data_IF_901885371978
#
_entry.id   IF_901885371978
#
_cell.length_a   1.000
_cell.length_b   1.000
_cell.length_c   1.000
_cell.angle_alpha   90.00
_cell.angle_beta   90.00
_cell.angle_gamma   90.00
#
_symmetry.space_group_name_H-M   'P 1'
#
loop_
_entity.id
_entity.type
_entity.pdbx_description
1 polymer ?
#
# COMPACT_ATOMS: atom_id res chain seq x y z
N UNK A 1 3.17 -10.68 24.81
CA UNK A 1 3.33 -10.46 23.98
C UNK A 1 2.97 -8.90 24.25
N UNK A 2 1.53 -8.82 24.78
CA UNK A 2 0.93 -7.44 25.54
C UNK A 2 1.85 -6.84 26.15
N UNK A 3 2.50 -7.22 27.23
CA UNK A 3 3.64 -6.33 28.42
C UNK A 3 4.81 -5.88 27.02
N UNK A 4 5.09 -6.39 26.37
CA UNK A 4 6.08 -6.03 25.20
C UNK A 4 5.82 -5.26 25.02
N UNK A 5 4.38 -4.78 23.66
CA UNK A 5 3.86 -4.20 22.98
C UNK A 5 3.84 -2.44 24.46
N UNK A 6 3.76 -2.64 25.23
CA UNK A 6 3.90 -1.41 26.40
C UNK A 6 5.47 -1.48 27.14
N UNK A 7 6.18 -1.86 27.02
CA UNK A 7 7.69 -1.72 27.16
C UNK A 7 7.99 -1.00 26.07
N UNK A 8 7.43 -1.06 24.53
CA UNK A 8 7.91 -1.14 23.53
C UNK A 8 7.01 0.80 22.60
N UNK A 9 5.85 1.04 23.91
CA UNK A 9 5.42 2.32 23.81
C UNK A 9 6.33 3.60 23.91
N UNK A 10 6.50 3.95 22.68
CA UNK A 10 7.48 5.37 22.59
C UNK A 10 8.52 5.44 23.53
N UNK A 11 9.67 5.79 22.86
CA UNK A 11 10.63 6.12 23.81
C UNK A 11 11.52 7.47 22.96
N UNK A 12 11.71 8.03 23.99
CA UNK A 12 11.61 9.85 24.27
C UNK A 12 13.39 10.08 23.39
N UNK A 13 14.23 8.71 24.36
CA UNK A 13 15.91 8.96 24.12
C UNK A 13 16.03 8.00 22.86
N UNK A 14 15.97 7.43 22.30
CA UNK A 14 16.43 7.16 21.41
C UNK A 14 15.13 7.08 20.05
N UNK A 15 15.19 8.01 19.29
CA UNK A 15 14.59 8.74 17.58
C UNK A 15 14.33 7.24 17.28
N UNK A 16 15.42 6.86 16.85
CA UNK A 16 15.85 6.16 15.45
C UNK A 16 15.04 4.40 16.00
N UNK A 17 15.04 4.59 17.83
CA UNK A 17 14.32 3.42 17.97
C UNK A 17 13.02 3.03 17.12
N UNK A 18 12.72 1.59 17.20
CA UNK A 18 11.97 0.81 16.71
C UNK A 18 10.68 0.97 17.75
N UNK A 19 9.35 1.86 17.89
CA UNK A 19 8.57 1.64 18.86
C UNK A 19 7.27 1.36 18.15
N UNK A 20 6.25 1.18 18.85
CA UNK A 20 5.13 0.52 19.00
C UNK A 20 3.93 1.86 19.31
N UNK A 21 3.86 2.58 18.50
CA UNK A 21 2.67 3.63 18.80
C UNK A 21 0.79 3.23 19.35
N UNK A 22 1.19 2.18 18.57
CA UNK A 22 -0.44 1.68 18.59
C UNK A 22 -0.19 -0.17 18.53
N UNK A 23 -1.42 -0.61 19.62
CA UNK A 23 -1.46 -2.23 19.23
C UNK A 23 -2.64 -2.43 20.04
N UNK A 24 -3.48 -3.30 19.65
CA UNK A 24 -4.49 -4.03 20.07
C UNK A 24 -3.79 -5.23 19.72
N UNK A 25 -4.95 -6.09 21.16
CA UNK A 25 -4.60 -7.75 21.31
C UNK A 25 -5.94 -7.82 22.11
N UNK A 26 -7.11 -8.42 21.33
CA UNK A 26 -8.47 -9.09 21.48
C UNK A 26 -8.20 -9.88 22.63
N UNK A 27 -9.80 -10.48 23.22
CA UNK A 27 -10.02 -12.51 23.64
C UNK A 27 -10.10 -13.46 22.67
N UNK A 28 -10.42 -12.66 21.63
CA UNK A 28 -10.48 -13.75 20.06
C UNK A 28 -9.40 -13.78 18.92
N UNK A 29 -8.30 -13.36 19.72
CA UNK A 29 -6.77 -13.48 18.84
C UNK A 29 -6.90 -12.27 17.25
N UNK A 30 -7.72 -10.98 17.87
CA UNK A 30 -7.20 -10.24 16.90
C UNK A 30 -6.10 -9.53 17.54
N UNK A 31 -5.39 -9.50 16.51
CA UNK A 31 -4.06 -8.70 16.54
C UNK A 31 -3.73 -7.33 15.54
N UNK A 32 -3.59 -6.24 15.94
CA UNK A 32 -2.90 -5.51 15.31
C UNK A 32 -1.63 -4.68 16.17
N UNK A 33 -0.33 -4.95 15.55
CA UNK A 33 1.07 -4.19 16.62
C UNK A 33 1.11 -3.41 15.06
N UNK A 34 1.49 -1.91 15.19
CA UNK A 34 2.08 -1.00 14.01
C UNK A 34 3.65 -0.81 14.70
N UNK A 35 4.77 -0.51 13.82
CA UNK A 35 6.21 -0.69 14.03
C UNK A 35 6.63 0.45 13.35
N UNK A 36 6.78 1.40 13.83
CA UNK A 36 7.68 2.57 13.48
C UNK A 36 8.71 3.13 13.89
N UNK A 37 9.27 4.32 13.35
CA UNK A 37 10.10 5.27 14.24
C UNK A 37 9.75 6.43 13.96
N UNK A 38 10.40 7.70 14.85
CA UNK A 38 10.09 8.99 14.73
C UNK A 38 10.38 9.69 13.59
N UNK A 39 11.66 9.40 12.62
CA UNK A 39 11.73 9.95 11.24
C UNK A 39 10.75 9.26 10.22
N UNK A 40 10.75 8.29 10.34
CA UNK A 40 9.50 7.48 9.63
C UNK A 40 8.31 8.31 9.61
N UNK A 41 7.52 8.31 10.93
CA UNK A 41 6.22 9.19 10.66
C UNK A 41 6.04 10.51 10.43
N UNK A 42 7.34 11.52 10.59
CA UNK A 42 7.70 12.44 9.87
C UNK A 42 7.55 12.48 8.28
N UNK A 43 8.12 11.66 7.54
CA UNK A 43 8.37 11.19 6.51
C UNK A 43 6.91 11.13 6.23
N UNK A 44 5.86 10.79 6.51
CA UNK A 44 5.00 10.42 6.18
C UNK A 44 3.76 11.86 5.52
N UNK A 45 4.03 13.16 6.19
CA UNK A 45 4.02 14.41 5.75
C UNK A 45 4.67 15.10 4.34
N UNK A 46 5.71 13.96 4.29
CA UNK A 46 6.18 14.66 2.58
C UNK A 46 5.84 13.67 1.27
N UNK A 47 4.78 13.28 1.62
CA UNK A 47 3.87 12.58 0.29
C UNK A 47 2.65 12.74 0.69
N UNK A 48 2.21 12.97 -0.13
CA UNK A 48 0.46 12.97 -0.67
C UNK A 48 0.06 11.27 -0.88
N UNK A 49 0.70 10.66 -1.45
CA UNK A 49 0.65 9.10 -1.82
C UNK A 49 0.78 8.47 -0.32
N UNK A 50 -0.35 7.41 0.20
CA UNK A 50 -0.20 6.74 1.03
C UNK A 50 -0.18 5.07 0.49
N UNK A 51 0.83 4.29 0.05
CA UNK A 51 0.98 2.76 -0.21
C UNK A 51 1.37 2.08 0.94
N UNK A 52 -0.19 0.93 0.73
CA UNK A 52 -0.14 -0.59 1.86
C UNK A 52 -0.65 -1.63 1.29
N UNK A 53 0.27 -2.40 1.33
CA UNK A 53 0.41 -3.74 0.82
C UNK A 53 0.52 -5.08 1.91
N UNK A 54 -0.14 -5.83 2.00
CA UNK A 54 0.10 -6.84 2.60
C UNK A 54 1.09 -8.08 2.00
N UNK A 55 2.31 -8.43 3.32
CA UNK A 55 3.01 -9.53 2.65
C UNK A 55 2.75 -10.61 3.37
N UNK A 56 2.60 -12.20 2.68
CA UNK A 56 2.29 -13.21 4.04
C UNK A 56 3.59 -13.72 4.46
N UNK A 57 4.65 -13.81 3.54
CA UNK A 57 5.55 -14.60 3.32
C UNK A 57 6.58 -14.21 4.87
N UNK A 58 6.23 -13.83 5.74
CA UNK A 58 7.07 -13.36 7.12
C UNK A 58 6.77 -13.53 8.44
N UNK A 59 5.49 -15.07 8.22
CA UNK A 59 5.40 -15.37 9.56
C UNK A 59 5.22 -16.77 9.59
N UNK A 60 5.54 -17.32 10.46
CA UNK A 60 5.17 -19.01 11.30
C UNK A 60 3.91 -19.07 11.41
N UNK A 61 3.18 -17.97 11.88
CA UNK A 61 1.62 -18.17 12.54
C UNK A 61 0.65 -17.71 11.13
N UNK A 62 1.53 -17.76 9.58
CA UNK A 62 0.62 -16.81 8.84
C UNK A 62 -0.10 -15.60 8.73
N UNK A 63 0.57 -14.87 9.79
CA UNK A 63 -0.50 -13.60 10.02
C UNK A 63 -0.15 -12.51 9.09
N UNK A 64 -1.00 -12.11 8.56
CA UNK A 64 -0.41 -10.99 7.36
C UNK A 64 0.35 -9.78 7.90
N UNK A 65 1.69 -9.19 7.02
CA UNK A 65 2.13 -8.09 7.36
C UNK A 65 2.21 -7.33 6.57
N UNK A 66 1.10 -6.17 7.12
CA UNK A 66 0.65 -4.78 6.18
C UNK A 66 2.00 -4.10 6.13
N UNK A 67 2.68 -3.72 4.87
CA UNK A 67 3.58 -2.45 5.28
C UNK A 67 3.15 -1.41 4.53
N UNK A 68 3.77 0.02 4.99
CA UNK A 68 3.49 1.01 5.15
C UNK A 68 4.33 1.79 4.34
N UNK A 69 4.04 2.55 3.04
CA UNK A 69 5.05 3.47 3.01
C UNK A 69 4.57 4.67 1.76
N UNK A 70 5.57 5.07 1.13
CA UNK A 70 5.17 6.05 0.11
C UNK A 70 6.46 6.12 -1.22
N UNK A 71 5.81 6.87 -2.24
CA UNK A 71 7.28 7.07 -3.27
C UNK A 71 7.80 8.41 -3.08
N UNK A 72 9.12 8.61 -3.20
CA UNK A 72 9.91 9.35 -3.20
C UNK A 72 9.47 9.98 -5.33
N UNK A 73 10.12 11.42 -5.42
CA UNK A 73 9.99 11.88 -6.51
C UNK A 73 11.25 10.94 -8.04
N UNK A 74 12.16 9.82 -6.94
CA UNK A 74 12.62 8.84 -7.88
C UNK A 74 11.73 7.74 -8.14
N UNK A 75 10.71 7.78 -7.69
CA UNK A 75 9.51 6.53 -7.16
C UNK A 75 10.46 5.51 -7.06
N UNK A 76 11.58 5.77 -6.18
CA UNK A 76 11.33 4.52 -4.97
C UNK A 76 10.99 4.34 -3.35
N UNK A 77 10.20 2.91 -3.14
CA UNK A 77 9.56 3.20 -2.27
C UNK A 77 9.99 3.46 -1.43
N UNK A 78 9.32 4.01 -0.35
CA UNK A 78 9.94 4.48 1.15
C UNK A 78 9.18 3.49 2.06
N UNK A 79 9.38 2.88 2.83
CA UNK A 79 8.35 2.36 3.98
C UNK A 79 9.12 3.45 5.00
N UNK A 80 7.68 3.95 5.89
CA UNK A 80 7.87 4.43 6.83
C UNK A 80 6.75 3.17 8.12
N UNK A 81 6.67 2.46 7.99
CA UNK A 81 6.38 1.54 9.23
C UNK A 81 5.31 0.44 8.44
N UNK A 82 5.31 -0.98 9.39
CA UNK A 82 5.04 -1.97 8.75
C UNK A 82 3.78 -2.48 10.02
N UNK A 83 2.55 -3.05 10.10
CA UNK A 83 1.29 -3.67 11.11
C UNK A 83 1.65 -5.29 10.64
N UNK A 84 2.05 -5.75 11.65
CA UNK A 84 1.20 -7.32 12.29
C UNK A 84 -0.15 -6.94 12.14
N UNK A 85 -1.02 -8.16 11.39
CA UNK A 85 -2.39 -7.86 11.65
C UNK A 85 -2.85 -9.60 11.40
N UNK A 86 -4.27 -9.60 12.30
CA UNK A 86 -4.57 -10.88 12.39
C UNK A 86 -5.44 -11.43 11.11
N UNK A 87 -5.48 -12.66 10.34
CA UNK A 87 -5.62 -13.08 9.49
C UNK A 87 -7.22 -12.08 8.82
N UNK A 88 -7.74 -11.93 9.74
CA UNK A 88 -9.40 -10.94 8.90
C UNK A 88 -9.21 -9.78 8.48
N UNK A 89 -8.78 -9.69 7.20
CA UNK A 89 -8.17 -8.66 6.36
C UNK A 89 -9.66 -7.65 5.98
N UNK A 90 -10.96 -8.26 6.77
CA UNK A 90 -12.06 -6.83 6.62
C UNK A 90 -11.78 -5.84 6.56
N UNK A 91 -12.74 -5.32 6.63
CA UNK A 91 -12.78 -3.78 6.27
C UNK A 91 -12.85 -3.12 7.51
N UNK A 92 -13.16 -3.71 9.26
CA UNK A 92 -12.85 -3.23 10.07
C UNK A 92 -11.49 -2.70 10.75
N UNK A 93 -11.14 -4.11 10.21
CA UNK A 93 -9.09 -3.51 10.10
C UNK A 93 -8.13 -2.61 9.61
N UNK A 94 -8.92 -2.61 8.49
CA UNK A 94 -8.40 -1.73 7.62
C UNK A 94 -8.63 0.07 8.13
N UNK A 95 -9.91 -0.38 8.55
CA UNK A 95 -10.87 0.97 8.73
C UNK A 95 -9.93 1.65 10.24
N UNK A 96 -9.84 0.84 11.47
CA UNK A 96 -8.52 0.94 12.39
C UNK A 96 -7.61 1.07 12.39
N UNK A 97 -6.94 0.71 11.70
CA UNK A 97 -5.26 0.67 10.87
C UNK A 97 -4.99 2.49 10.31
N UNK A 98 -6.00 2.99 9.50
CA UNK A 98 -6.10 4.33 9.08
C UNK A 98 -6.00 4.89 9.88
N UNK A 99 -7.31 5.17 10.76
CA UNK A 99 -7.70 6.19 11.95
C UNK A 99 -6.40 6.25 12.66
N UNK A 100 -5.52 4.70 13.01
CA UNK A 100 -4.68 4.92 13.71
C UNK A 100 -3.53 5.68 13.08
N UNK A 101 -3.38 4.98 12.21
CA UNK A 101 -2.36 5.79 11.49
C UNK A 101 -2.39 7.44 11.12
N UNK A 102 -3.71 8.19 10.78
CA UNK A 102 -4.13 9.50 10.26
C UNK A 102 -3.49 10.36 12.04
N UNK A 103 -3.94 9.38 12.82
CA UNK A 103 -3.79 10.25 14.02
C UNK A 103 -2.34 10.13 14.72
N UNK A 104 -1.81 9.14 14.77
CA UNK A 104 -0.90 8.90 15.10
C UNK A 104 0.74 9.38 14.29
N UNK A 105 0.17 9.74 13.05
CA UNK A 105 1.16 10.82 12.00
C UNK A 105 0.97 12.55 12.43
N UNK A 106 -0.54 12.41 12.50
CA UNK A 106 -1.03 14.26 12.90
C UNK A 106 -0.45 14.45 14.42
N UNK A 107 -0.28 13.80 15.42
CA UNK A 107 0.35 14.18 16.39
C UNK A 107 1.78 14.05 16.83
N UNK A 108 2.62 13.24 15.62
CA UNK A 108 4.28 13.22 15.88
C UNK A 108 4.58 14.98 14.97
N UNK A 109 3.54 15.00 14.04
CA UNK A 109 3.76 16.04 12.74
C UNK A 109 2.83 16.82 13.12
N UNK A 110 2.49 17.48 14.40
CA UNK A 110 1.45 18.11 15.08
C UNK A 110 0.82 19.08 14.04
N UNK A 111 0.02 18.26 12.79
CA UNK A 111 -0.89 18.61 11.90
C UNK A 111 -1.46 17.69 11.14
N UNK A 112 -2.66 17.55 10.92
CA UNK A 112 -3.26 16.51 10.56
C UNK A 112 -2.54 15.90 9.42
N UNK A 113 -2.98 14.50 9.05
CA UNK A 113 -2.25 13.90 8.06
C UNK A 113 -3.42 13.88 6.64
N UNK A 114 -2.76 14.76 5.67
CA UNK A 114 -3.46 14.66 4.61
C UNK A 114 -3.08 13.35 3.46
N UNK A 115 -3.52 12.89 3.05
CA UNK A 115 -3.55 11.82 2.04
C UNK A 115 -4.50 12.56 0.72
N UNK A 116 -4.06 12.40 -0.38
CA UNK A 116 -4.62 12.69 -1.50
C UNK A 116 -4.79 11.40 -2.41
N UNK A 117 -3.86 10.27 -2.46
CA UNK A 117 -3.69 9.02 -3.05
C UNK A 117 -3.75 7.57 -2.23
N UNK A 118 -4.41 6.88 -2.31
CA UNK A 118 -4.08 5.77 -1.43
C UNK A 118 -3.79 4.60 -2.11
N UNK A 119 -2.63 3.99 -2.60
CA UNK A 119 -2.46 2.67 -3.67
C UNK A 119 -1.88 1.46 -2.53
N UNK A 120 -3.13 0.53 -3.11
CA UNK A 120 -3.29 -0.91 -2.49
C UNK A 120 -3.83 -1.84 -3.32
N UNK A 121 -3.48 -2.84 -2.99
CA UNK A 121 -3.95 -4.08 -4.16
C UNK A 121 -5.91 -3.75 -4.27
N UNK A 122 -6.24 -5.02 -4.76
CA UNK A 122 -7.68 -5.01 -5.18
C UNK A 122 -8.50 -4.82 -4.48
N UNK A 123 -8.22 -4.92 -3.29
CA UNK A 123 -9.33 -5.77 -2.07
C UNK A 123 -10.33 -4.85 -1.60
N UNK A 124 -11.45 -5.20 -1.48
CA UNK A 124 -12.72 -4.43 -1.16
C UNK A 124 -12.20 -3.96 0.22
N UNK A 125 -12.14 -4.73 0.74
CA UNK A 125 -11.72 -3.94 2.66
C UNK A 125 -11.39 -2.81 2.73
N UNK A 126 -9.81 -2.32 2.20
CA UNK A 126 -9.09 -1.33 2.23
C UNK A 126 -9.94 -0.25 1.43
N UNK A 127 -10.49 -0.66 0.14
CA UNK A 127 -11.14 0.49 -0.30
C UNK A 127 -12.42 1.11 0.29
N UNK A 128 -13.26 0.07 0.76
CA UNK A 128 -14.10 0.90 1.97
C UNK A 128 -13.44 1.71 2.94
N UNK A 129 -12.46 0.57 3.87
CA UNK A 129 -11.87 2.01 4.87
C UNK A 129 -11.12 3.42 4.02
N UNK A 130 -10.48 3.20 3.35
CA UNK A 130 -9.76 4.11 2.25
C UNK A 130 -11.68 5.25 2.26
N UNK A 131 -12.44 5.16 1.68
CA UNK A 131 -13.60 5.96 1.62
C UNK A 131 -14.16 6.51 2.59
N UNK A 132 -14.14 5.61 4.05
CA UNK A 132 -13.98 6.32 5.22
C UNK A 132 -13.28 7.00 6.08
N UNK A 133 -11.86 7.03 6.07
CA UNK A 133 -11.04 7.67 6.59
C UNK A 133 -10.51 8.83 5.88
N UNK A 134 -10.38 8.58 4.24
CA UNK A 134 -9.59 9.55 3.55
C UNK A 134 -10.78 9.67 2.59
N UNK A 135 -11.86 10.52 2.56
CA UNK A 135 -13.21 9.87 1.45
C UNK A 135 -12.56 11.32 0.52
N UNK A 136 -11.45 12.14 0.74
CA UNK A 136 -11.23 12.80 -0.75
C UNK A 136 -9.77 12.05 -1.29
N UNK A 137 -9.43 11.08 -0.79
CA UNK A 137 -8.05 10.37 -1.59
C UNK A 137 -8.61 9.91 -2.54
N UNK A 138 -7.80 9.81 -3.67
CA UNK A 138 -8.16 8.57 -4.89
C UNK A 138 -7.40 7.66 -4.72
N UNK A 139 -8.42 6.34 -4.76
CA UNK A 139 -8.08 4.79 -4.87
C UNK A 139 -6.93 4.98 -6.20
N UNK A 140 -5.66 4.41 -5.91
CA UNK A 140 -4.69 3.37 -6.74
C UNK A 140 -5.06 2.19 -6.62
N UNK A 141 -4.78 1.30 -7.71
CA UNK A 141 -4.08 0.11 -7.79
C UNK A 141 -2.53 -0.12 -7.59
N UNK A 142 -2.08 -0.97 -6.71
CA UNK A 142 -0.57 -1.07 -6.90
C UNK A 142 -0.13 -1.60 -7.99
N UNK A 143 0.98 -0.90 -8.24
CA UNK A 143 1.58 -1.60 -9.59
C UNK A 143 2.07 -2.78 -9.33
N UNK A 144 2.63 -3.29 -8.70
CA UNK A 144 3.46 -4.35 -8.51
C UNK A 144 2.05 -5.52 -8.54
N UNK A 145 1.29 -5.21 -8.19
CA UNK A 145 -0.32 -6.53 -8.61
C UNK A 145 -0.46 -6.02 -9.84
N UNK A 146 -0.78 -5.22 -10.79
CA UNK A 146 -1.18 -4.89 -11.94
C UNK A 146 0.06 -5.70 -12.57
N UNK A 147 1.19 -5.35 -12.38
CA UNK A 147 2.19 -6.11 -13.40
C UNK A 147 2.48 -7.73 -13.29
N UNK A 148 2.17 -8.16 -11.61
CA UNK A 148 1.85 -9.15 -11.62
C UNK A 148 0.66 -9.94 -12.50
N UNK A 149 -0.09 -9.43 -12.31
CA UNK A 149 -1.44 -9.81 -13.11
C UNK A 149 -1.33 -10.16 -14.44
N UNK A 150 -0.79 -8.91 -15.17
CA UNK A 150 -0.59 -9.06 -16.62
C UNK A 150 0.81 -10.36 -16.95
N UNK A 151 1.84 -10.74 -16.05
CA UNK A 151 2.50 -11.73 -16.63
C UNK A 151 1.41 -13.14 -16.19
N UNK A 152 0.92 -12.98 -15.20
CA UNK A 152 0.30 -14.36 -15.56
C UNK A 152 -0.51 -14.65 -16.69
N UNK A 153 -0.69 -13.35 -17.48
CA UNK A 153 -1.79 -13.80 -18.67
C UNK A 153 -0.70 -13.55 -19.81
N UNK A 154 0.87 -13.79 -19.66
CA UNK A 154 1.79 -13.57 -20.63
C UNK A 154 1.46 -14.82 -21.28
N UNK A 155 0.96 -16.31 -21.30
CA UNK A 155 0.90 -17.29 -21.67
C UNK A 155 -0.25 -17.12 -23.37
N UNK A 156 -1.11 -16.18 -23.03
CA UNK A 156 -2.29 -15.84 -23.81
C UNK A 156 -1.70 -14.98 -25.08
N UNK A 157 -0.43 -14.78 -25.42
CA UNK A 157 -0.08 -13.49 -25.89
C UNK A 157 1.01 -14.52 -26.63
N UNK A 158 0.88 -14.07 -28.28
CA UNK A 158 1.66 -14.48 -28.99
C UNK A 158 3.20 -14.78 -29.03
N UNK A 159 4.18 -15.62 -29.18
CA UNK A 159 5.59 -15.77 -29.20
C UNK A 159 6.30 -14.96 -29.69
N UNK A 160 7.34 -14.48 -28.23
CA UNK A 160 8.27 -13.58 -28.78
C UNK A 160 7.43 -11.65 -28.61
N UNK A 161 5.91 -11.49 -28.45
CA UNK A 161 5.34 -10.00 -28.42
C UNK A 161 5.71 -10.00 -27.03
N UNK A 162 5.24 -10.51 -26.04
CA UNK A 162 5.38 -10.46 -24.63
C UNK A 162 6.13 -8.90 -23.87
N UNK A 163 7.56 -9.42 -24.47
CA UNK A 163 8.79 -7.96 -24.12
C UNK A 163 7.83 -6.56 -24.59
N UNK A 164 7.66 -6.43 -25.73
CA UNK A 164 7.24 -5.01 -26.41
C UNK A 164 6.02 -4.96 -25.11
N UNK A 165 4.76 -5.75 -25.32
CA UNK A 165 3.35 -5.48 -24.00
C UNK A 165 3.95 -5.37 -22.96
N UNK A 166 4.70 -5.79 -22.51
CA UNK A 166 4.85 -5.29 -20.89
C UNK A 166 5.80 -4.02 -20.82
N UNK A 167 7.20 -3.82 -21.59
CA UNK A 167 7.35 -2.27 -21.77
C UNK A 167 6.25 -1.24 -22.27
N UNK A 168 5.45 -1.36 -22.80
CA UNK A 168 4.32 -0.88 -23.27
C UNK A 168 3.22 -0.46 -22.21
N UNK A 169 2.74 -1.52 -21.32
CA UNK A 169 2.20 -1.14 -20.19
C UNK A 169 2.68 -0.36 -18.91
N UNK A 170 4.19 -0.63 -19.12
CA UNK A 170 5.09 -0.08 -18.12
C UNK A 170 5.36 1.85 -18.31
N UNK A 171 5.51 1.75 -19.41
CA UNK A 171 5.36 3.07 -19.95
C UNK A 171 3.81 3.65 -19.98
N UNK A 172 2.90 3.19 -19.25
CA UNK A 172 1.96 4.01 -18.89
C UNK A 172 2.42 4.51 -17.67
N UNK A 173 3.23 3.88 -16.75
CA UNK A 173 3.18 4.71 -15.56
C UNK A 173 4.30 5.78 -15.49
N UNK A 174 5.06 6.21 -16.74
CA UNK A 174 5.37 7.79 -16.65
C UNK A 174 4.14 8.45 -17.69
N UNK A 175 3.09 8.51 -17.47
CA UNK A 175 2.02 9.24 -18.01
C UNK A 175 1.68 10.35 -16.39
N UNK A 176 1.94 11.72 -16.75
CA UNK A 176 1.86 12.61 -15.58
C UNK A 176 0.65 13.12 -15.55
N UNK A 177 -0.40 12.69 -16.04
CA UNK A 177 -2.07 12.94 -15.97
C UNK A 177 -3.22 12.32 -16.53
N UNK A 178 -3.86 12.35 -15.67
CA UNK A 178 -4.96 11.06 -16.31
C UNK A 178 -5.47 10.94 -17.43
N UNK A 179 -5.47 12.55 -18.56
CA UNK A 179 -5.92 12.63 -19.44
C UNK A 179 -4.84 11.60 -20.63
N UNK A 180 -3.57 11.82 -20.54
CA UNK A 180 -2.27 11.54 -20.79
C UNK A 180 -2.29 9.71 -20.85
N UNK A 181 -2.46 9.45 -19.44
CA UNK A 181 -2.58 7.80 -19.29
C UNK A 181 -3.75 7.53 -19.93
N UNK A 182 -5.04 8.00 -19.58
CA UNK A 182 -6.51 7.36 -20.36
C UNK A 182 -6.14 6.82 -21.88
N UNK A 183 -5.34 8.04 -22.40
CA UNK A 183 -4.59 7.68 -24.11
C UNK A 183 -4.08 7.07 -23.82
N UNK A 184 -2.83 6.94 -23.34
CA UNK A 184 -1.47 5.72 -23.56
C UNK A 184 -2.60 4.65 -23.45
N UNK A 185 -3.38 3.99 -22.67
CA UNK A 185 -4.10 2.92 -22.17
C UNK A 185 -4.63 2.73 -23.64
N UNK A 186 -5.52 3.57 -24.36
CA UNK A 186 -6.25 3.50 -25.56
C UNK A 186 -5.32 3.00 -26.94
N UNK A 187 -4.34 3.60 -26.57
CA UNK A 187 -3.08 3.35 -27.79
C UNK A 187 -2.69 2.19 -27.70
N UNK A 188 -2.20 1.61 -26.59
CA UNK A 188 -1.69 0.35 -25.75
C UNK A 188 -2.92 -1.08 -26.13
N UNK A 189 -4.02 -0.39 -25.93
CA UNK A 189 -5.05 -1.31 -26.13
C UNK A 189 -5.34 -1.53 -27.92
N UNK A 190 -5.04 -0.80 -28.72
CA UNK A 190 -5.34 -0.13 -30.08
C UNK A 190 -4.21 -1.24 -30.75
N UNK A 191 -3.26 -1.30 -30.27
CA UNK A 191 -2.19 -2.11 -31.05
C UNK A 191 -2.01 -3.75 -30.79
N UNK A 192 -2.66 -3.82 -29.78
CA UNK A 192 -2.96 -4.95 -28.92
C UNK A 192 -3.89 -6.06 -29.45
N UNK A 193 -5.11 -4.89 -29.37
CA UNK A 193 -6.24 -5.74 -29.35
C UNK A 193 -6.86 -6.12 -30.95
N UNK A 194 -5.76 -6.18 -32.15
CA UNK A 194 -6.19 -6.40 -33.61
C UNK A 194 -5.19 -7.59 -33.78
N UNK A 195 -4.67 -8.63 -32.84
CA UNK A 195 -4.00 -9.65 -32.97
C UNK A 195 -4.93 -10.93 -33.20
N UNK A 196 -5.25 -12.30 -34.06
CA UNK A 196 -5.69 -13.05 -33.78
C UNK A 196 -5.79 -13.77 -32.17
N UNK A 197 -6.80 -13.73 -31.55
CA UNK A 197 -6.94 -14.58 -30.16
C UNK A 197 -6.52 -15.69 -30.69
N UNK A 198 -5.80 -16.19 -29.84
CA UNK A 198 -5.53 -17.67 -30.09
C UNK A 198 -6.46 -18.77 -29.90
N UNK A 199 -7.18 -19.57 -30.74
CA UNK A 199 -8.17 -20.49 -30.33
C UNK A 199 -7.06 -21.40 -29.34
#
# INVERSE_FOLDING_TARGET
FNQWCINHKYDENSIHSTFVPYYYINDINDIFVFFTTKPLLKDTQLSSLLQVDATYKLTWNELPLLVFGSSDADRHFRPFGVALVSSDEGSACYIDLFKQLKLISGQENQREYIVHYVMADGAPGITRAQKEIFPQARRLMCWAHVARKCREHRKLVPTGKWQQIDTDIHDLQLCFSDNIFTHGVSLVMKKWSTGPLIQ
#
